data_IF_644152189350
#
_entry.id   IF_644152189350
#
_cell.length_a   1.000
_cell.length_b   1.000
_cell.length_c   1.000
_cell.angle_alpha   90.00
_cell.angle_beta   90.00
_cell.angle_gamma   90.00
#
_symmetry.space_group_name_H-M   'P 1'
#
loop_
_entity.id
_entity.type
_entity.pdbx_description
1 polymer ?
#
# COMPACT_ATOMS: atom_id res chain seq x y z
N UNK A 1 35.70 -11.85 -6.28
CA UNK A 1 34.92 -11.13 -7.32
C UNK A 1 33.53 -11.01 -6.25
N UNK A 2 32.24 -11.62 -6.05
CA UNK A 2 30.92 -11.01 -5.45
C UNK A 2 31.53 -10.72 -4.39
N UNK A 3 32.71 -10.61 -3.56
CA UNK A 3 32.51 -9.77 -2.27
C UNK A 3 32.80 -8.51 -2.29
N UNK A 4 33.67 -8.15 -3.62
CA UNK A 4 34.14 -6.68 -4.02
C UNK A 4 33.22 -5.94 -4.08
N UNK A 5 32.14 -6.67 -5.21
CA UNK A 5 30.70 -6.14 -5.53
C UNK A 5 29.73 -5.74 -4.21
N UNK A 6 29.74 -6.38 -2.88
CA UNK A 6 29.13 -6.13 -1.87
C UNK A 6 29.57 -4.97 -0.99
N UNK A 7 30.48 -4.62 -0.98
CA UNK A 7 31.28 -3.68 -0.30
C UNK A 7 30.97 -2.38 -0.55
N UNK A 8 30.53 -2.17 -2.34
CA UNK A 8 30.47 -0.60 -2.66
C UNK A 8 28.80 -0.74 -3.34
N UNK A 9 27.82 -0.46 -3.09
CA UNK A 9 26.45 -0.60 -3.30
C UNK A 9 26.79 0.59 -4.47
N UNK A 10 25.64 0.42 -5.62
CA UNK A 10 25.35 1.46 -6.12
C UNK A 10 24.18 2.75 -5.73
N UNK A 11 24.52 3.87 -5.71
CA UNK A 11 23.51 4.94 -5.38
C UNK A 11 22.26 5.15 -5.99
N UNK A 12 21.03 5.12 -5.85
CA UNK A 12 19.70 5.15 -6.45
C UNK A 12 20.31 6.78 -7.12
N UNK A 13 19.78 6.67 -8.47
CA UNK A 13 19.56 8.07 -9.73
C UNK A 13 17.97 8.35 -9.88
N UNK A 14 17.81 9.52 -9.05
CA UNK A 14 16.28 9.94 -9.36
C UNK A 14 16.26 10.70 -10.86
N UNK A 15 15.60 9.95 -11.71
CA UNK A 15 15.36 10.52 -13.70
C UNK A 15 14.47 11.81 -13.38
N UNK A 16 14.99 12.76 -13.68
CA UNK A 16 13.90 13.90 -14.13
C UNK A 16 12.71 13.41 -14.99
N UNK A 17 11.31 13.63 -14.01
CA UNK A 17 10.24 13.53 -14.63
C UNK A 17 9.43 14.67 -14.51
N UNK A 18 8.64 15.32 -15.44
CA UNK A 18 7.28 16.59 -14.84
C UNK A 18 6.27 16.43 -14.69
N UNK A 19 5.71 15.04 -14.76
CA UNK A 19 4.39 14.31 -14.45
C UNK A 19 4.16 13.10 -13.91
N UNK A 20 5.05 12.83 -12.45
CA UNK A 20 5.46 11.27 -12.30
C UNK A 20 4.10 10.99 -10.98
N UNK A 21 3.42 9.73 -11.62
CA UNK A 21 2.44 9.36 -10.93
C UNK A 21 3.29 8.43 -9.55
N UNK A 22 3.42 8.36 -8.86
CA UNK A 22 4.56 7.67 -7.73
C UNK A 22 3.79 6.79 -7.32
N UNK A 23 4.35 5.35 -7.24
CA UNK A 23 3.28 4.37 -6.53
C UNK A 23 4.38 4.01 -5.53
N UNK A 24 4.30 3.82 -4.41
CA UNK A 24 4.97 3.49 -2.62
C UNK A 24 4.18 2.60 -2.26
N UNK A 25 5.34 1.17 -1.83
CA UNK A 25 4.91 0.60 -1.29
C UNK A 25 6.25 -0.24 -0.57
N UNK A 26 6.12 -0.77 0.56
CA UNK A 26 6.82 -1.83 1.43
C UNK A 26 6.80 -3.09 1.46
N UNK A 27 7.81 -3.76 1.39
CA UNK A 27 8.40 -5.26 1.47
C UNK A 27 9.11 -5.60 2.47
N UNK A 28 8.17 -6.48 3.18
CA UNK A 28 9.15 -7.07 4.32
C UNK A 28 9.95 -8.19 3.94
N UNK A 29 11.14 -8.23 3.97
CA UNK A 29 11.70 -9.27 4.30
C UNK A 29 11.68 -10.23 5.61
N UNK A 30 12.65 -11.42 6.08
CA UNK A 30 12.60 -11.89 6.78
C UNK A 30 13.71 -10.46 8.54
N UNK A 31 14.14 -9.63 7.76
CA UNK A 31 15.37 -9.08 8.41
C UNK A 31 15.02 -7.91 8.42
N UNK A 32 14.61 -7.11 7.49
CA UNK A 32 14.18 -5.44 7.18
C UNK A 32 13.23 -5.69 6.27
N UNK A 33 12.62 -4.08 5.94
CA UNK A 33 11.66 -4.01 5.06
C UNK A 33 12.19 -2.81 3.73
N UNK A 34 11.52 -2.97 2.92
CA UNK A 34 12.28 -1.97 1.64
C UNK A 34 11.32 -0.65 1.63
N UNK A 35 11.64 -0.06 1.41
CA UNK A 35 10.73 1.00 0.85
C UNK A 35 10.92 1.18 -0.65
N UNK A 36 9.91 1.47 -1.51
CA UNK A 36 10.37 2.20 -2.85
C UNK A 36 8.99 2.49 -3.49
N UNK A 37 9.91 3.11 -4.14
CA UNK A 37 9.19 4.59 -4.85
C UNK A 37 9.45 4.91 -6.61
N UNK A 38 8.45 4.00 -7.13
CA UNK A 38 8.10 3.53 -8.32
C UNK A 38 7.33 4.63 -9.03
N UNK A 39 8.56 5.40 -10.37
CA UNK A 39 7.19 6.34 -11.45
C UNK A 39 6.85 4.97 -11.91
N UNK A 40 5.41 5.49 -11.94
CA UNK A 40 4.41 4.87 -12.77
C UNK A 40 4.59 5.35 -14.53
N UNK A 41 4.89 6.55 -14.67
CA UNK A 41 4.83 6.65 -16.41
C UNK A 41 5.86 5.94 -16.91
N UNK A 42 7.63 6.32 -16.03
CA UNK A 42 8.53 5.85 -16.75
C UNK A 42 8.63 3.96 -16.02
N UNK A 43 7.89 3.37 -16.11
CA UNK A 43 8.34 2.51 -14.90
C UNK A 43 9.60 2.14 -14.25
N UNK A 44 9.99 3.13 -13.72
CA UNK A 44 11.56 3.86 -13.12
C UNK A 44 11.64 3.80 -11.75
N UNK A 45 12.32 3.07 -11.17
CA UNK A 45 12.36 2.87 -9.07
C UNK A 45 13.07 3.88 -9.31
N UNK A 46 12.62 5.27 -9.24
CA UNK A 46 13.24 6.70 -8.55
C UNK A 46 13.59 6.48 -7.42
N UNK A 47 13.07 5.96 -6.60
CA UNK A 47 14.31 5.48 -4.69
C UNK A 47 13.89 4.50 -4.11
N UNK A 48 14.35 4.06 -3.14
CA UNK A 48 14.52 3.13 -2.52
C UNK A 48 15.12 3.31 -0.76
N UNK A 49 14.60 2.73 0.07
CA UNK A 49 15.16 2.87 1.03
C UNK A 49 15.26 1.13 1.94
N UNK A 50 16.22 0.70 2.54
CA UNK A 50 16.23 -0.08 3.48
C UNK A 50 16.42 -0.03 4.77
N UNK A 51 15.04 -0.15 5.32
CA UNK A 51 15.21 0.19 6.81
C UNK A 51 14.57 -0.69 7.92
N UNK A 52 14.61 -0.83 9.35
CA UNK A 52 14.43 -2.19 9.73
C UNK A 52 12.90 -2.42 10.07
N UNK A 53 12.06 -0.98 10.22
CA UNK A 53 10.52 -1.11 10.09
C UNK A 53 9.81 0.37 9.45
N UNK A 54 9.24 0.14 8.97
CA UNK A 54 8.18 1.49 8.25
C UNK A 54 7.69 2.22 9.32
N UNK A 55 8.75 3.74 9.07
CA UNK A 55 7.60 4.63 10.21
C UNK A 55 7.73 5.63 9.35
N UNK A 56 7.57 7.04 10.05
CA UNK A 56 6.79 8.35 9.88
C UNK A 56 8.13 8.75 9.27
N UNK A 57 9.29 8.96 10.47
CA UNK A 57 10.45 9.45 9.41
C UNK A 57 11.16 9.13 8.31
N UNK A 58 11.24 7.67 8.47
CA UNK A 58 11.38 7.40 6.95
C UNK A 58 11.13 8.13 5.99
N UNK A 59 9.71 7.70 5.95
CA UNK A 59 8.89 8.64 4.72
C UNK A 59 9.03 10.02 4.33
N UNK A 60 9.36 10.82 5.57
CA UNK A 60 9.44 12.10 5.36
C UNK A 60 10.98 12.54 4.52
N UNK A 61 11.88 12.03 4.82
CA UNK A 61 13.13 11.71 4.77
C UNK A 61 13.27 11.43 2.96
N UNK A 62 12.83 10.45 3.11
CA UNK A 62 12.56 9.97 1.56
C UNK A 62 11.76 10.66 0.62
N UNK A 63 10.49 11.34 1.08
CA UNK A 63 9.59 12.33 -0.05
C UNK A 63 10.24 13.74 -0.09
N UNK A 64 10.91 14.32 0.90
CA UNK A 64 11.71 15.09 0.96
C UNK A 64 12.80 15.23 0.04
N UNK A 65 13.58 14.15 -0.33
CA UNK A 65 14.85 13.66 -1.54
C UNK A 65 14.48 14.05 -2.22
N UNK A 66 13.04 12.92 -2.50
CA UNK A 66 12.46 13.33 -4.31
C UNK A 66 11.98 14.66 -4.39
N UNK A 67 11.57 15.67 -3.43
CA UNK A 67 11.36 16.86 -3.86
C UNK A 67 12.28 17.67 -4.04
N UNK A 68 13.12 17.18 -3.63
CA UNK A 68 14.53 18.24 -3.72
C UNK A 68 15.54 18.00 -4.89
N UNK A 69 15.24 17.09 -5.29
CA UNK A 69 15.60 16.31 -6.36
C UNK A 69 15.11 17.19 -7.92
N UNK A 70 13.66 17.60 -7.59
CA UNK A 70 13.19 18.43 -8.94
C UNK A 70 11.97 17.18 -9.50
N UNK A 71 12.17 16.04 -8.75
CA UNK A 71 10.88 15.26 -9.84
C UNK A 71 9.26 16.06 -9.28
N UNK A 72 9.13 16.17 -10.32
CA UNK A 72 7.51 16.66 -9.96
C UNK A 72 6.82 15.41 -10.15
N UNK A 73 6.07 15.31 -8.50
CA UNK A 73 5.41 13.94 -8.23
C UNK A 73 3.68 15.62 -8.62
N UNK A 74 3.15 14.25 -9.53
CA UNK A 74 1.53 14.96 -9.30
C UNK A 74 0.51 14.40 -8.44
N UNK A 75 0.61 13.09 -8.68
CA UNK A 75 -0.03 12.27 -7.75
C UNK A 75 0.89 10.82 -6.47
N UNK A 76 0.41 10.21 -5.65
CA UNK A 76 0.97 9.37 -4.86
C UNK A 76 -0.23 8.08 -5.25
N UNK A 77 0.21 7.40 -5.34
CA UNK A 77 -0.55 5.62 -5.05
C UNK A 77 0.08 5.26 -3.74
N UNK A 78 -0.58 4.67 -3.05
CA UNK A 78 0.00 3.55 -1.56
C UNK A 78 -0.71 2.76 -1.05
N UNK A 79 -0.48 1.97 -0.15
CA UNK A 79 -1.58 1.09 0.64
C UNK A 79 -2.20 1.86 1.52
N UNK A 80 -1.67 2.96 2.45
CA UNK A 80 -2.01 3.79 2.89
C UNK A 80 -1.61 3.35 4.44
N UNK A 81 -0.43 3.19 4.13
CA UNK A 81 0.43 3.09 6.07
C UNK A 81 -0.18 4.23 6.79
N UNK A 82 -0.82 4.35 7.86
CA UNK A 82 -0.55 5.52 8.97
C UNK A 82 0.26 6.49 8.89
N UNK A 83 1.65 6.14 9.06
CA UNK A 83 2.73 7.32 8.77
C UNK A 83 2.82 7.38 7.19
N UNK A 84 2.88 7.12 6.41
CA UNK A 84 3.38 7.27 4.73
C UNK A 84 2.04 8.21 4.52
N UNK A 85 0.97 8.50 5.16
CA UNK A 85 -0.41 9.44 4.83
C UNK A 85 0.06 10.85 5.70
N UNK A 86 0.40 10.79 7.10
CA UNK A 86 0.93 11.34 7.60
C UNK A 86 2.23 12.21 6.96
N UNK A 87 3.47 11.54 6.32
CA UNK A 87 4.37 12.23 5.97
C UNK A 87 4.13 12.94 4.64
N UNK A 88 3.07 12.39 3.74
CA UNK A 88 2.61 12.69 2.36
C UNK A 88 1.86 14.10 2.81
N UNK A 89 0.84 14.25 3.87
CA UNK A 89 0.45 15.47 4.40
C UNK A 89 1.24 16.49 4.25
N UNK A 90 2.48 15.74 4.87
CA UNK A 90 3.58 17.04 5.24
C UNK A 90 4.26 17.71 4.66
N UNK A 91 4.59 16.82 3.71
CA UNK A 91 6.02 16.90 2.89
C UNK A 91 5.30 17.83 1.34
N UNK A 92 3.57 17.29 0.99
CA UNK A 92 3.30 17.63 -0.28
C UNK A 92 1.57 17.66 0.25
N UNK A 93 0.83 18.45 0.77
CA UNK A 93 -0.04 18.51 1.32
C UNK A 93 -1.32 18.78 0.68
N UNK A 94 -1.31 19.19 -0.43
CA UNK A 94 -2.66 19.19 -1.91
C UNK A 94 -1.93 17.88 -3.20
N UNK A 95 -1.08 17.12 -2.78
CA UNK A 95 -0.88 16.24 -3.37
C UNK A 95 -2.49 15.22 -3.35
N UNK A 96 -2.32 14.97 -4.67
CA UNK A 96 -3.43 13.78 -5.26
C UNK A 96 -2.83 12.64 -4.48
N UNK A 97 -3.74 11.77 -3.79
CA UNK A 97 -3.35 10.79 -2.97
C UNK A 97 -4.28 9.34 -3.20
N UNK A 98 -3.86 8.65 -4.17
CA UNK A 98 -4.84 7.67 -4.11
C UNK A 98 -4.28 6.44 -3.29
N UNK A 99 -5.39 5.45 -2.80
CA UNK A 99 -5.42 3.98 -1.96
C UNK A 99 -5.32 3.18 -3.12
N UNK A 100 -4.36 2.38 -2.77
CA UNK A 100 -4.16 1.11 -3.76
C UNK A 100 -5.77 0.22 -3.52
N UNK A 101 -6.08 -0.06 -4.33
CA UNK A 101 -7.19 -0.77 -4.31
C UNK A 101 -7.39 -2.32 -4.36
N UNK A 102 -6.23 -3.07 -4.46
CA UNK A 102 -5.74 -4.01 -4.54
C UNK A 102 -5.64 -3.97 -2.75
N UNK A 103 -4.73 -3.23 -1.99
CA UNK A 103 -4.69 -3.83 -0.54
C UNK A 103 -6.07 -3.36 -0.20
N UNK A 104 -6.98 -2.17 -0.12
CA UNK A 104 -8.45 -2.07 0.69
C UNK A 104 -8.84 -3.44 0.67
N UNK A 105 -8.67 -4.14 -0.92
CA UNK A 105 -9.71 -5.53 -1.28
C UNK A 105 -9.14 -6.67 -0.45
N UNK A 106 -7.78 -6.51 -0.30
CA UNK A 106 -7.09 -7.49 0.21
C UNK A 106 -7.69 -7.78 1.62
N UNK A 107 -6.74 -6.88 2.57
CA UNK A 107 -7.00 -6.38 3.68
C UNK A 107 -8.47 -6.91 4.35
N UNK A 108 -9.53 -6.23 3.59
CA UNK A 108 -10.89 -6.68 3.96
C UNK A 108 -11.40 -7.66 3.83
N UNK A 109 -10.58 -8.65 2.75
CA UNK A 109 -11.47 -9.97 2.68
C UNK A 109 -10.57 -10.73 3.70
N UNK A 110 -9.34 -10.55 4.09
CA UNK A 110 -8.37 -11.36 5.31
C UNK A 110 -9.92 -10.69 6.94
N UNK A 111 -10.11 -9.55 6.57
CA UNK A 111 -11.40 -9.45 7.99
C UNK A 111 -12.60 -10.36 7.98
N UNK A 112 -13.64 -10.13 7.01
CA UNK A 112 -14.27 -10.89 6.45
C UNK A 112 -14.37 -12.13 6.27
N UNK A 113 -13.41 -13.27 6.39
CA UNK A 113 -12.85 -14.37 6.14
C UNK A 113 -13.23 -15.11 4.88
N UNK A 114 -12.97 -16.26 4.67
CA UNK A 114 -13.39 -17.22 3.16
C UNK A 114 -15.08 -17.38 3.64
N UNK A 115 -15.52 -17.33 4.18
CA UNK A 115 -16.88 -17.89 4.50
C UNK A 115 -17.57 -17.40 5.88
N UNK A 116 -17.71 -16.08 5.49
CA UNK A 116 -18.47 -15.35 6.71
C UNK A 116 -19.97 -16.05 7.10
N UNK A 117 -20.20 -16.36 8.17
CA UNK A 117 -22.03 -17.11 8.58
C UNK A 117 -23.10 -16.17 8.61
N UNK A 118 -22.72 -14.30 8.80
CA UNK A 118 -23.72 -14.01 8.95
C UNK A 118 -24.14 -13.12 7.60
N UNK A 119 -25.22 -12.58 7.84
CA UNK A 119 -25.89 -11.79 6.54
C UNK A 119 -25.03 -10.13 6.22
N UNK A 120 -24.78 -10.17 7.12
CA UNK A 120 -23.75 -8.80 7.01
C UNK A 120 -22.63 -9.24 6.29
N UNK A 121 -21.79 -10.22 7.05
CA UNK A 121 -19.86 -10.78 6.60
C UNK A 121 -20.91 -10.75 5.22
N UNK A 122 -21.95 -11.53 4.85
CA UNK A 122 -22.13 -12.46 3.38
C UNK A 122 -21.82 -11.27 2.41
N UNK A 123 -23.00 -10.32 2.50
CA UNK A 123 -23.20 -9.50 1.92
C UNK A 123 -22.00 -8.00 1.63
N UNK A 124 -21.09 -7.90 2.72
CA UNK A 124 -20.58 -7.04 2.57
C UNK A 124 -18.86 -7.44 1.98
N UNK A 125 -18.97 -8.58 1.82
CA UNK A 125 -17.98 -9.78 1.20
C UNK A 125 -18.10 -9.57 -0.21
N UNK A 126 -19.35 -9.75 -0.56
CA UNK A 126 -19.52 -10.04 -2.13
C UNK A 126 -19.35 -8.25 -2.71
N UNK A 127 -19.82 -7.03 -2.14
CA UNK A 127 -19.46 -5.68 -2.99
C UNK A 127 -18.24 -5.56 -2.48
N UNK A 128 -16.83 -5.87 -1.20
CA UNK A 128 -15.50 -5.76 -1.91
C UNK A 128 -14.84 -7.00 -2.84
N UNK A 129 -15.11 -7.69 -2.84
CA UNK A 129 -14.94 -8.87 -4.35
C UNK A 129 -14.73 -7.63 -5.08
N UNK A 130 -16.15 -7.12 -5.55
CA UNK A 130 -16.44 -6.42 -7.06
C UNK A 130 -15.37 -4.73 -6.74
N UNK A 131 -14.78 -4.57 -5.50
CA UNK A 131 -14.02 -3.11 -5.88
C UNK A 131 -13.05 -2.91 -7.20
N UNK A 132 -12.36 -3.99 -7.08
CA UNK A 132 -11.15 -3.50 -8.60
C UNK A 132 -11.78 -3.67 -10.08
N UNK A 133 -13.06 -4.15 -10.04
CA UNK A 133 -14.01 -4.29 -11.31
C UNK A 133 -14.84 -2.03 -11.60
N UNK A 134 -14.51 -2.02 -10.50
CA UNK A 134 -14.92 -0.45 -10.66
C UNK A 134 -14.35 0.51 -11.42
N UNK A 135 -14.47 0.83 -12.64
CA UNK A 135 -14.10 1.45 -14.32
C UNK A 135 -14.73 2.93 -14.36
N UNK A 136 -15.74 3.06 -13.79
CA UNK A 136 -16.27 4.21 -14.15
C UNK A 136 -16.88 4.94 -13.04
N UNK A 137 -17.53 6.56 -13.12
CA UNK A 137 -17.73 7.19 -11.62
C UNK A 137 -19.67 6.96 -11.54
N UNK A 138 -20.00 6.05 -12.70
CA UNK A 138 -21.29 5.43 -12.26
C UNK A 138 -21.09 4.30 -11.23
N UNK A 139 -20.37 3.70 -11.63
CA UNK A 139 -19.83 2.34 -10.79
C UNK A 139 -19.31 2.43 -9.50
N UNK A 140 -18.32 3.84 -9.51
CA UNK A 140 -18.20 4.45 -7.95
C UNK A 140 -19.58 4.66 -7.05
N UNK A 141 -20.56 5.28 -7.94
CA UNK A 141 -21.38 5.90 -7.00
C UNK A 141 -22.88 4.98 -6.44
N UNK A 142 -22.43 3.82 -7.40
CA UNK A 142 -23.75 2.96 -6.90
C UNK A 142 -22.67 2.17 -5.75
N UNK A 143 -21.69 1.80 -5.80
CA UNK A 143 -20.95 1.28 -4.79
C UNK A 143 -20.59 1.83 -3.78
N UNK A 144 -20.38 3.47 -3.67
CA UNK A 144 -20.45 4.06 -1.94
C UNK A 144 -21.80 3.58 -1.97
N UNK A 145 -23.30 4.05 -2.77
CA UNK A 145 -24.42 3.53 -2.24
C UNK A 145 -24.73 2.23 -1.55
N UNK A 146 -24.16 1.65 -2.41
CA UNK A 146 -24.25 0.04 -1.53
C UNK A 146 -23.83 -0.02 -0.14
N UNK A 147 -22.43 0.37 0.38
CA UNK A 147 -21.74 0.62 1.03
C UNK A 147 -22.43 1.69 2.20
N UNK A 148 -23.21 2.43 2.31
CA UNK A 148 -23.61 3.26 2.94
C UNK A 148 -25.18 2.30 3.19
N UNK A 149 -25.49 2.01 2.30
CA UNK A 149 -26.68 1.34 2.58
C UNK A 149 -26.59 0.07 3.38
N UNK A 150 -26.00 -0.42 3.51
CA UNK A 150 -25.04 -1.57 4.15
C UNK A 150 -24.66 -0.98 5.73
N UNK A 151 -24.13 0.09 5.26
CA UNK A 151 -23.67 0.87 7.02
C UNK A 151 -25.12 1.38 7.71
N UNK A 152 -25.96 1.48 7.33
CA UNK A 152 -27.52 1.63 7.91
C UNK A 152 -27.87 0.85 8.12
N UNK A 153 -28.10 -0.17 7.57
CA UNK A 153 -28.95 -1.80 7.40
C UNK A 153 -28.65 -2.65 9.22
N UNK A 154 -26.68 -2.60 8.91
CA UNK A 154 -26.42 -3.25 10.04
C UNK A 154 -25.63 -2.69 11.31
N UNK A 155 -26.44 -1.64 11.17
CA UNK A 155 -25.77 -0.12 12.02
C UNK A 155 -25.48 -1.00 13.86
N UNK A 156 -27.02 -1.32 14.27
CA UNK A 156 -27.69 -1.59 15.23
C UNK A 156 -26.57 -3.44 15.72
N UNK A 157 -26.61 -4.37 14.64
CA UNK A 157 -25.60 -5.56 14.53
C UNK A 157 -24.65 -4.89 15.02
N UNK A 158 -23.78 -3.90 14.45
CA UNK A 158 -22.64 -3.63 14.26
C UNK A 158 -22.52 -3.11 15.61
N UNK A 159 -23.02 -2.56 16.65
CA UNK A 159 -22.87 -2.11 17.82
C UNK A 159 -23.41 -3.01 19.06
N UNK A 160 -23.44 -4.11 18.68
CA UNK A 160 -23.28 -4.98 20.09
C UNK A 160 -22.47 -5.40 20.59
N UNK A 161 -22.42 -5.51 21.87
CA UNK A 161 -21.50 -6.23 22.37
C UNK A 161 -21.66 -7.08 23.19
N UNK A 162 -20.71 -7.90 23.54
CA UNK A 162 -20.22 -9.23 24.58
C UNK A 162 -19.62 -8.95 25.94
N UNK A 163 -20.06 -9.57 26.75
CA UNK A 163 -19.31 -9.34 28.22
C UNK A 163 -18.63 -10.80 28.77
N UNK A 164 -17.83 -10.24 29.39
CA UNK A 164 -17.35 -11.39 29.90
C UNK A 164 -18.01 -11.60 31.49
N UNK A 165 -17.78 -12.84 32.30
CA UNK A 165 -18.21 -13.02 33.58
C UNK A 165 -17.67 -11.90 34.69
N UNK A 166 -16.33 -11.17 34.22
CA UNK A 166 -16.04 -10.17 34.90
C UNK A 166 -17.03 -8.73 34.68
N UNK A 167 -16.97 -8.59 33.52
CA UNK A 167 -17.92 -7.42 33.24
C UNK A 167 -17.22 -6.76 31.97
N UNK A 168 -16.00 -7.22 32.05
CA UNK A 168 -15.35 -6.45 30.63
C UNK A 168 -16.37 -6.80 29.36
N UNK A 169 -16.50 -5.60 28.49
CA UNK A 169 -17.07 -5.38 27.25
C UNK A 169 -16.75 -5.25 26.46
N UNK A 170 -16.87 -6.06 25.36
CA UNK A 170 -15.94 -5.75 23.77
C UNK A 170 -17.20 -5.93 22.88
N UNK A 171 -17.10 -4.83 21.67
CA UNK A 171 -17.60 -5.49 20.26
C UNK A 171 -17.89 -6.58 19.41
N UNK A 172 -18.81 -7.44 19.87
CA UNK A 172 -18.78 -8.56 19.21
C UNK A 172 -18.28 -9.09 17.99
N UNK A 173 -18.54 -8.04 16.95
CA UNK A 173 -18.22 -8.07 15.55
C UNK A 173 -17.47 -7.63 15.67
N UNK A 174 -16.28 -7.65 15.91
CA UNK A 174 -15.02 -6.82 15.25
C UNK A 174 -14.22 -6.52 14.09
N UNK A 175 -14.54 -7.91 13.46
CA UNK A 175 -13.49 -7.65 12.07
C UNK A 175 -14.25 -7.02 10.97
N UNK A 176 -15.67 -7.33 11.38
CA UNK A 176 -16.73 -6.45 10.63
C UNK A 176 -16.68 -4.94 10.41
N UNK A 177 -16.65 -4.92 11.78
CA UNK A 177 -16.34 -3.49 12.41
C UNK A 177 -14.79 -2.66 11.45
N UNK A 178 -13.52 -3.66 11.69
CA UNK A 178 -12.83 -3.22 11.25
C UNK A 178 -12.82 -2.88 9.69
N UNK A 179 -13.23 -4.11 8.87
CA UNK A 179 -13.40 -3.39 7.30
C UNK A 179 -13.87 -2.27 7.33
N UNK A 180 -15.31 -2.34 7.93
CA UNK A 180 -16.06 -1.08 7.96
C UNK A 180 -15.17 0.06 8.25
N UNK A 181 -14.58 0.25 8.89
CA UNK A 181 -13.40 1.44 9.40
C UNK A 181 -12.30 1.72 8.27
N UNK A 182 -12.08 0.26 7.79
CA UNK A 182 -11.14 0.63 6.98
C UNK A 182 -11.49 1.27 5.57
N UNK A 183 -12.42 0.74 4.93
CA UNK A 183 -13.15 0.64 3.85
C UNK A 183 -13.33 2.38 4.10
N UNK A 184 -14.27 2.86 5.05
CA UNK A 184 -14.62 4.45 5.35
C UNK A 184 -13.46 5.44 5.53
N UNK A 185 -12.42 5.01 5.76
CA UNK A 185 -11.21 5.90 5.97
C UNK A 185 -10.63 5.52 5.07
N UNK A 186 -10.52 4.93 4.00
CA UNK A 186 -9.86 4.85 2.52
C UNK A 186 -10.09 5.55 1.75
N UNK A 187 -12.08 5.86 1.89
CA UNK A 187 -12.91 6.58 0.47
C UNK A 187 -12.50 7.25 0.36
N UNK A 188 -12.41 8.74 1.05
CA UNK A 188 -12.02 10.19 0.40
C UNK A 188 -10.82 9.79 -0.69
N UNK A 189 -10.14 8.74 -0.48
CA UNK A 189 -8.62 8.46 -1.91
C UNK A 189 -9.16 7.47 -2.48
N UNK A 190 -10.38 6.95 -2.90
CA UNK A 190 -10.23 5.38 -3.37
C UNK A 190 -10.09 5.37 -4.72
N UNK A 191 -10.80 6.85 -5.25
CA UNK A 191 -11.72 6.68 -6.98
C UNK A 191 -10.97 7.73 -7.85
N UNK A 192 -9.39 8.21 -7.87
CA UNK A 192 -8.79 9.57 -7.87
C UNK A 192 -8.35 8.83 -9.42
N UNK A 193 -8.30 7.62 -9.66
CA UNK A 193 -7.76 6.97 -11.03
C UNK A 193 -8.82 6.56 -12.05
N UNK A 194 -10.18 7.33 -11.87
CA UNK A 194 -11.54 7.10 -12.62
C UNK A 194 -11.54 8.54 -12.96
N UNK A 195 -11.06 10.24 -12.49
CA UNK A 195 -10.59 11.22 -12.66
C UNK A 195 -9.76 11.36 -13.55
N UNK A 196 -8.35 10.75 -12.74
CA UNK A 196 -7.16 10.78 -14.12
C UNK A 196 -6.66 9.14 -14.58
N UNK A 197 -6.91 8.83 -15.84
CA UNK A 197 -6.45 7.29 -15.95
C UNK A 197 -4.88 6.79 -15.90
N UNK A 198 -4.38 8.20 -15.50
CA UNK A 198 -2.73 7.96 -15.39
C UNK A 198 -2.37 7.82 -14.10
N UNK A 199 -3.15 8.04 -13.50
CA UNK A 199 -3.23 7.47 -11.83
C UNK A 199 -3.47 6.35 -11.89
N UNK A 200 -2.28 5.51 -10.67
CA UNK A 200 -2.45 4.33 -10.60
C UNK A 200 -3.40 3.43 -10.05
N UNK A 201 -4.73 2.86 -10.01
CA UNK A 201 -5.51 2.27 -9.10
C UNK A 201 -4.89 1.35 -8.15
N UNK A 202 -3.64 0.76 -8.25
CA UNK A 202 -2.76 -0.34 -7.77
C UNK A 202 -1.78 -0.34 -7.82
N UNK A 203 -0.49 -1.03 -6.57
CA UNK A 203 0.36 -0.99 -6.55
C UNK A 203 1.35 -1.82 -7.54
N UNK A 204 0.37 -2.82 -8.55
CA UNK A 204 0.89 -4.41 -9.26
C UNK A 204 2.31 -3.81 -10.06
N UNK A 205 2.40 -2.71 -10.10
CA UNK A 205 3.72 -2.21 -10.77
C UNK A 205 4.94 -2.55 -9.78
N UNK A 206 4.95 -2.82 -8.36
CA UNK A 206 5.93 -3.64 -7.89
C UNK A 206 5.64 -4.98 -6.88
N UNK A 207 4.62 -5.15 -7.12
CA UNK A 207 4.16 -6.66 -6.93
C UNK A 207 4.99 -7.94 -7.18
N UNK A 208 5.63 -7.85 -9.12
CA UNK A 208 6.74 -8.73 -10.03
C UNK A 208 7.37 -8.81 -9.03
N UNK A 209 8.29 -7.18 -8.65
CA UNK A 209 9.32 -7.27 -7.94
C UNK A 209 9.54 -7.54 -6.63
N UNK A 210 8.63 -7.46 -5.54
CA UNK A 210 8.35 -7.87 -4.43
C UNK A 210 8.81 -9.46 -4.40
N UNK A 211 7.78 -10.48 -5.12
CA UNK A 211 8.40 -11.32 -5.70
C UNK A 211 9.80 -12.49 -5.98
N UNK A 212 9.70 -11.24 -6.84
CA UNK A 212 11.71 -11.53 -7.79
C UNK A 212 12.26 -11.57 -6.26
N UNK A 213 12.70 -10.48 -5.46
CA UNK A 213 13.79 -10.06 -4.97
C UNK A 213 13.34 -11.40 -3.16
N UNK A 214 11.68 -11.09 -3.22
CA UNK A 214 11.41 -12.93 -2.21
C UNK A 214 12.17 -13.78 -2.59
N UNK A 215 12.13 -14.32 -3.85
CA UNK A 215 12.50 -15.27 -4.01
C UNK A 215 13.70 -15.88 -4.27
N UNK A 216 14.67 -14.68 -4.54
CA UNK A 216 16.51 -14.50 -4.79
C UNK A 216 16.59 -14.61 -3.53
N UNK A 217 16.37 -13.54 -2.17
CA UNK A 217 16.93 -13.61 -1.47
C UNK A 217 16.82 -15.42 -0.82
N UNK A 218 15.41 -15.90 -0.49
CA UNK A 218 15.12 -17.43 -0.14
C UNK A 218 16.08 -18.60 -0.89
N UNK A 219 17.02 -18.11 -1.73
CA UNK A 219 17.75 -19.01 -2.35
C UNK A 219 19.02 -18.52 -1.54
N UNK A 220 19.45 -18.00 -1.06
CA UNK A 220 20.44 -17.29 -0.78
C UNK A 220 20.48 -16.68 0.79
N UNK A 221 19.72 -17.94 1.95
CA UNK A 221 19.76 -17.73 2.84
C UNK A 221 20.74 -17.61 3.86
N UNK A 222 21.62 -18.23 3.15
CA UNK A 222 23.16 -18.04 4.34
C UNK A 222 23.49 -16.89 4.45
N UNK A 223 23.26 -15.75 3.18
CA UNK A 223 23.95 -14.42 3.15
C UNK A 223 23.54 -13.76 4.57
N UNK A 224 24.48 -12.56 5.07
CA UNK A 224 24.53 -12.19 6.54
C UNK A 224 23.55 -10.88 5.78
N UNK A 225 22.59 -10.13 6.97
CA UNK A 225 22.05 -8.95 6.85
C UNK A 225 22.42 -8.19 5.48
N UNK A 226 23.80 -7.39 5.84
CA UNK A 226 24.59 -6.35 4.87
C UNK A 226 24.50 -7.33 3.61
N UNK A 227 24.96 -8.48 3.49
CA UNK A 227 25.30 -8.94 1.88
C UNK A 227 23.44 -9.22 1.50
N UNK A 228 22.34 -9.39 2.23
CA UNK A 228 21.13 -9.39 1.29
C UNK A 228 20.99 -8.28 1.19
N UNK A 229 21.12 -7.28 1.98
CA UNK A 229 21.07 -5.87 1.85
C UNK A 229 22.11 -5.12 0.39
N UNK A 230 23.02 -5.66 0.00
CA UNK A 230 24.08 -5.47 -0.64
C UNK A 230 23.41 -5.80 -2.57
N UNK A 231 23.24 -7.31 -2.15
CA UNK A 231 22.26 -7.54 -2.89
C UNK A 231 21.08 -7.16 -3.73
N UNK A 232 20.20 -6.47 -2.72
CA UNK A 232 19.03 -5.89 -3.04
C UNK A 232 19.40 -4.46 -4.07
N UNK A 233 20.39 -3.33 -3.66
CA UNK A 233 20.80 -2.60 -3.64
C UNK A 233 21.68 -2.73 -5.87
N UNK A 234 22.37 -4.06 -5.90
CA UNK A 234 23.13 -3.92 -7.05
C UNK A 234 21.40 -4.86 -8.05
N UNK A 235 21.07 -5.55 -7.71
CA UNK A 235 19.72 -5.97 -8.44
C UNK A 235 19.16 -4.72 -8.68
N UNK A 236 18.99 -4.39 -8.21
CA UNK A 236 17.82 -2.55 -8.34
C UNK A 236 18.96 -1.78 -9.46
N UNK A 237 20.26 -1.95 -9.46
CA UNK A 237 20.90 -1.29 -10.52
C UNK A 237 20.91 -1.88 -11.45
N UNK A 238 20.92 -3.01 -11.49
CA UNK A 238 21.63 -3.48 -12.42
C UNK A 238 19.94 -4.19 -13.88
N UNK A 239 19.01 -4.12 -12.98
CA UNK A 239 17.36 -4.21 -13.76
C UNK A 239 16.65 -3.13 -14.32
N UNK A 240 17.20 -1.76 -13.61
CA UNK A 240 16.59 -0.87 -13.96
C UNK A 240 17.47 0.65 -13.86
N UNK A 241 18.78 0.92 -13.69
CA UNK A 241 19.32 1.91 -14.06
C UNK A 241 20.87 1.86 -15.41
N UNK A 242 20.35 0.51 -15.65
CA UNK A 242 21.43 0.06 -16.87
C UNK A 242 20.60 0.25 -18.01
#
# INVERSE_FOLDING_TARGET
>A
MFKNYLDNPPIPQIKFNNNCHLIIDGTYTSDFCILNYLDNDLKYLQFYNIVERENYNNYVADLELLKQSGLNIVSITSDGQKGLIKAINEVFPEIIHQRCIIHIQRMSLIYLTRFPKTEAGITLRYWVKKLHEIETTEQRDQWIQQFEGWNRKYYNFLMEKSESLSGRKWYTHKMLRRTRSLIKNALPNMFYYLDNPEIPKSSNGLESRFSYFKNNLNIHRGLTKKNRQNFILWYNYFKYNS
#
